data_IF_526715734487
#
_entry.id   IF_526715734487
#
_cell.length_a   1.000
_cell.length_b   1.000
_cell.length_c   1.000
_cell.angle_alpha   90.00
_cell.angle_beta   90.00
_cell.angle_gamma   90.00
#
_symmetry.space_group_name_H-M   'P 1'
#
loop_
_entity.id
_entity.type
_entity.pdbx_description
1 polymer ?
#
# COMPACT_ATOMS: atom_id res chain seq x y z
N UNK A 1 -5.20 14.56 -46.11
CA UNK A 1 -5.43 13.79 -44.76
C UNK A 1 -4.17 13.79 -43.92
N UNK A 2 -4.76 14.20 -42.56
CA UNK A 2 -4.00 14.27 -41.29
C UNK A 2 -3.68 12.88 -40.92
N UNK A 3 -2.59 12.52 -40.48
CA UNK A 3 -2.21 11.53 -40.11
C UNK A 3 -2.68 11.27 -38.67
N UNK A 4 -3.59 10.47 -38.61
CA UNK A 4 -4.79 10.49 -37.29
C UNK A 4 -3.04 9.52 -36.50
N UNK A 5 -2.29 9.99 -36.09
CA UNK A 5 -1.37 9.81 -35.59
C UNK A 5 -1.87 9.41 -33.64
N UNK A 6 -2.15 8.49 -33.03
CA UNK A 6 -2.95 8.19 -31.67
C UNK A 6 -3.25 7.09 -31.77
N UNK A 7 -3.55 6.92 -30.07
CA UNK A 7 -4.37 5.24 -29.21
C UNK A 7 -5.02 4.93 -30.16
N UNK A 8 -6.34 5.85 -30.86
CA UNK A 8 -7.44 4.95 -31.60
C UNK A 8 -6.64 4.12 -33.35
N UNK A 9 -5.42 4.55 -33.24
CA UNK A 9 -4.89 4.33 -34.72
C UNK A 9 -4.50 2.35 -33.95
N UNK A 10 -3.33 2.58 -33.21
CA UNK A 10 -2.85 1.67 -32.57
C UNK A 10 -4.19 0.71 -31.99
N UNK A 11 -5.34 0.55 -32.05
CA UNK A 11 -6.47 0.03 -31.88
C UNK A 11 -6.98 -0.43 -32.83
N UNK A 12 -7.13 0.39 -33.66
CA UNK A 12 -7.68 0.03 -35.17
C UNK A 12 -6.80 -0.69 -36.03
N UNK A 13 -5.25 -0.42 -36.34
CA UNK A 13 -4.44 -1.34 -36.78
C UNK A 13 -3.52 -2.19 -36.11
N UNK A 14 -3.82 -2.28 -34.75
CA UNK A 14 -2.92 -3.52 -33.85
C UNK A 14 -3.28 -4.62 -34.44
N UNK A 15 -2.61 -5.72 -34.27
CA UNK A 15 -3.12 -6.81 -34.31
C UNK A 15 -3.78 -7.46 -32.72
N UNK A 16 -3.90 -8.74 -32.71
CA UNK A 16 -4.30 -9.35 -31.15
C UNK A 16 -3.36 -8.89 -30.12
N UNK A 17 -2.07 -9.10 -30.46
CA UNK A 17 -1.42 -9.15 -29.48
C UNK A 17 -0.84 -7.58 -28.92
N UNK A 18 -0.78 -6.44 -29.80
CA UNK A 18 -1.15 -5.25 -29.61
C UNK A 18 -2.11 -4.93 -28.46
N UNK A 19 -3.46 -5.46 -29.27
CA UNK A 19 -4.38 -4.98 -28.33
C UNK A 19 -4.61 -5.73 -27.03
N UNK A 20 -3.57 -7.33 -26.86
CA UNK A 20 -3.78 -7.69 -25.37
C UNK A 20 -3.05 -6.89 -24.42
N UNK A 21 -1.83 -6.36 -24.96
CA UNK A 21 -0.87 -5.58 -24.31
C UNK A 21 -1.46 -4.26 -23.97
N UNK A 22 -1.82 -3.44 -24.75
CA UNK A 22 -3.03 -2.25 -24.07
C UNK A 22 -3.97 -2.68 -23.05
N UNK A 23 -4.96 -3.65 -23.64
CA UNK A 23 -5.37 -4.43 -22.22
C UNK A 23 -5.24 -4.51 -21.16
N UNK A 24 -4.10 -5.11 -21.21
CA UNK A 24 -3.03 -5.85 -19.47
C UNK A 24 -2.65 -4.46 -19.42
N UNK A 25 -2.03 -3.35 -19.93
CA UNK A 25 -1.27 -2.25 -19.68
C UNK A 25 -2.82 -1.51 -18.52
N UNK A 26 -4.14 -1.64 -19.51
CA UNK A 26 -5.36 -0.85 -18.75
C UNK A 26 -5.83 -1.00 -17.58
N UNK A 27 -5.21 -2.85 -17.73
CA UNK A 27 -6.05 -3.42 -16.39
C UNK A 27 -5.08 -3.32 -15.55
N UNK A 28 -3.91 -3.31 -15.50
CA UNK A 28 -2.82 -2.60 -14.31
C UNK A 28 -2.45 -1.38 -14.12
N UNK A 29 -3.38 -0.30 -14.77
CA UNK A 29 -3.13 1.09 -14.72
C UNK A 29 -4.37 1.49 -13.57
N UNK A 30 -5.57 0.46 -13.99
CA UNK A 30 -6.98 0.44 -13.68
C UNK A 30 -6.54 -0.27 -11.47
N UNK A 31 -6.02 -1.24 -11.80
CA UNK A 31 -5.33 -2.15 -10.53
C UNK A 31 -4.80 -1.06 -9.45
N UNK A 32 -4.12 -0.44 -9.99
CA UNK A 32 -2.36 0.83 -9.12
C UNK A 32 -4.05 1.79 -8.86
N UNK A 33 -4.31 2.44 -9.46
CA UNK A 33 -5.00 3.28 -8.57
C UNK A 33 -6.39 2.98 -8.21
N UNK A 34 -6.91 2.27 -8.44
CA UNK A 34 -7.74 1.47 -7.29
C UNK A 34 -6.93 1.11 -6.02
N UNK A 35 -6.01 0.47 -5.63
CA UNK A 35 -5.07 0.35 -4.26
C UNK A 35 -4.75 1.99 -4.03
N UNK A 36 -4.12 3.06 -5.19
CA UNK A 36 -3.79 3.94 -4.63
C UNK A 36 -4.85 5.06 -3.89
N UNK A 37 -6.25 4.71 -4.25
CA UNK A 37 -7.01 5.42 -3.75
C UNK A 37 -7.50 4.89 -2.89
N UNK A 38 -8.15 3.97 -2.42
CA UNK A 38 -8.58 3.30 -1.38
C UNK A 38 -7.22 3.35 0.34
N UNK A 39 -5.96 3.07 -0.30
CA UNK A 39 -5.45 3.21 0.45
C UNK A 39 -4.97 4.53 0.90
N UNK A 40 -4.95 5.74 -0.41
CA UNK A 40 -4.75 6.89 0.97
C UNK A 40 -5.86 7.69 1.53
N UNK A 41 -7.00 6.72 1.18
CA UNK A 41 -8.60 7.51 2.11
C UNK A 41 -8.17 6.70 3.47
N UNK A 42 -7.25 5.42 3.62
CA UNK A 42 -7.11 4.93 4.88
C UNK A 42 -6.36 5.56 5.34
N UNK A 43 -5.27 6.13 4.86
CA UNK A 43 -4.34 6.66 5.71
C UNK A 43 -4.51 8.14 5.91
N UNK A 44 -4.88 8.87 5.56
CA UNK A 44 -5.62 9.54 6.28
C UNK A 44 -6.66 9.31 7.24
N UNK A 45 -7.81 8.39 7.19
CA UNK A 45 -8.59 8.12 8.17
C UNK A 45 -7.62 7.82 9.53
N UNK A 46 -5.93 6.80 9.26
CA UNK A 46 -5.26 6.33 10.20
C UNK A 46 -4.78 7.58 10.48
N UNK A 47 -4.28 8.59 10.47
CA UNK A 47 -3.37 9.96 10.23
C UNK A 47 -4.27 10.50 11.46
N UNK A 48 -5.91 10.55 11.31
CA UNK A 48 -6.95 11.79 12.47
C UNK A 48 -6.46 10.15 13.57
N UNK A 49 -6.80 9.10 13.47
CA UNK A 49 -7.28 8.34 14.74
C UNK A 49 -5.64 8.39 15.26
N UNK A 50 -4.94 8.50 14.64
CA UNK A 50 -3.25 8.87 15.77
C UNK A 50 -3.28 9.99 16.45
N UNK A 51 -4.04 11.08 16.03
CA UNK A 51 -3.80 12.17 16.41
C UNK A 51 -4.99 12.16 17.89
N UNK A 52 -5.97 11.40 17.83
CA UNK A 52 -7.02 11.12 18.85
C UNK A 52 -6.16 10.39 19.81
N UNK A 53 -5.14 9.81 19.66
CA UNK A 53 -4.49 8.75 20.64
C UNK A 53 -3.86 9.07 21.90
N UNK A 54 -3.47 10.30 21.70
CA UNK A 54 -3.11 11.37 23.26
C UNK A 54 -4.34 11.98 23.66
N UNK A 55 -5.32 11.91 23.65
CA UNK A 55 -6.37 12.37 24.14
C UNK A 55 -6.48 11.18 25.48
N UNK A 56 -6.32 9.87 24.50
CA UNK A 56 -6.62 8.74 25.59
C UNK A 56 -5.89 9.09 27.12
N UNK A 57 -4.68 9.36 26.86
CA UNK A 57 -3.65 9.58 27.94
C UNK A 57 -3.86 10.71 29.22
N UNK A 58 -5.47 11.56 28.61
CA UNK A 58 -5.39 12.63 29.09
C UNK A 58 -6.97 12.54 30.51
N UNK A 59 -7.39 10.94 29.96
CA UNK A 59 -8.50 10.72 30.51
C UNK A 59 -8.45 10.43 31.84
N UNK A 60 -9.36 10.45 32.53
CA UNK A 60 -8.97 10.27 34.14
C UNK A 60 -9.28 8.80 34.38
N UNK A 61 -9.78 8.07 33.63
CA UNK A 61 -9.92 6.52 33.94
C UNK A 61 -10.02 5.55 32.27
N UNK A 62 -9.20 4.90 32.19
CA UNK A 62 -9.32 3.67 31.37
C UNK A 62 -10.41 3.56 30.08
N UNK A 63 -11.84 3.60 30.93
CA UNK A 63 -12.88 3.14 29.96
C UNK A 63 -12.98 4.85 29.04
N UNK A 64 -13.06 5.94 29.73
CA UNK A 64 -12.98 7.04 29.22
C UNK A 64 -11.63 7.58 27.98
N UNK A 65 -10.77 7.09 28.18
CA UNK A 65 -9.88 6.86 27.44
C UNK A 65 -10.15 6.03 26.32
N UNK A 66 -10.82 4.64 26.28
CA UNK A 66 -11.21 4.25 25.46
C UNK A 66 -12.60 4.65 24.95
N UNK A 67 -13.30 5.32 25.18
CA UNK A 67 -14.36 6.43 24.39
C UNK A 67 -14.18 7.62 23.89
N UNK A 68 -12.79 7.65 24.40
CA UNK A 68 -11.83 8.65 23.09
C UNK A 68 -11.73 8.42 22.15
N UNK A 69 -11.13 7.33 22.11
CA UNK A 69 -10.92 6.32 20.46
C UNK A 69 -11.23 6.56 19.79
N UNK A 70 -12.91 6.48 20.35
CA UNK A 70 -14.22 6.65 19.33
C UNK A 70 -14.26 4.98 19.13
N UNK A 71 -16.05 4.73 18.67
CA UNK A 71 -16.23 3.32 18.31
C UNK A 71 -16.16 2.86 17.36
N UNK A 72 -15.30 3.27 16.33
CA UNK A 72 -15.19 2.35 15.08
C UNK A 72 -14.11 1.32 15.68
N UNK A 73 -14.84 0.06 14.68
CA UNK A 73 -14.04 -1.38 14.59
C UNK A 73 -12.73 -1.06 14.16
N UNK A 74 -12.88 -0.70 13.32
CA UNK A 74 -11.45 -0.48 12.72
C UNK A 74 -10.21 0.64 13.15
N UNK A 75 -10.51 1.43 14.40
CA UNK A 75 -9.61 2.13 15.08
C UNK A 75 -8.26 1.43 15.64
N UNK A 76 -6.95 1.51 15.22
CA UNK A 76 -6.43 0.13 15.10
C UNK A 76 -5.52 0.61 16.75
N UNK A 77 -5.68 1.65 17.37
CA UNK A 77 -5.25 2.38 18.84
C UNK A 77 -6.59 2.18 19.55
N UNK A 78 -7.67 2.09 19.28
CA UNK A 78 -8.65 1.43 20.40
C UNK A 78 -8.70 -0.19 20.34
N UNK A 79 -8.49 -1.27 19.38
CA UNK A 79 -8.07 -2.53 19.31
C UNK A 79 -6.77 -3.26 20.16
N UNK A 80 -6.14 -2.12 20.33
CA UNK A 80 -4.64 -2.60 20.73
C UNK A 80 -4.62 -1.91 22.20
N UNK A 81 -5.39 -1.03 22.83
CA UNK A 81 -5.89 -1.00 24.29
C UNK A 81 -6.90 -1.89 24.77
N UNK A 82 -7.91 -2.50 23.86
CA UNK A 82 -8.65 -4.09 24.30
C UNK A 82 -7.97 -5.20 23.88
N UNK A 83 -7.26 -5.44 23.22
CA UNK A 83 -6.72 -6.44 23.66
C UNK A 83 -5.64 -6.50 24.93
N UNK A 84 -4.94 -5.56 24.76
CA UNK A 84 -4.07 -5.27 26.02
C UNK A 84 -4.85 -5.40 27.49
N UNK A 85 -5.85 -4.76 27.56
CA UNK A 85 -6.66 -5.07 28.57
C UNK A 85 -7.07 -6.72 28.92
N UNK A 86 -7.92 -6.85 27.88
CA UNK A 86 -8.65 -8.49 28.03
C UNK A 86 -6.85 -9.53 27.96
N UNK A 87 -6.27 -8.83 28.02
CA UNK A 87 -4.64 -9.67 28.28
C UNK A 87 -4.07 -10.09 30.03
N UNK A 88 -4.78 -8.54 30.31
CA UNK A 88 -4.37 -8.15 31.68
C UNK A 88 -5.59 -9.12 32.62
N UNK A 89 -7.39 -9.41 32.23
CA UNK A 89 -8.41 -9.27 32.51
C UNK A 89 -7.81 -10.76 32.54
N UNK A 90 -7.31 -11.67 31.72
CA UNK A 90 -7.21 -13.53 31.46
C UNK A 90 -6.41 -13.81 32.27
N UNK A 91 -5.35 -13.21 32.59
CA UNK A 91 -4.42 -13.97 33.12
C UNK A 91 -4.63 -13.52 34.35
N UNK A 92 -5.29 -12.66 35.25
CA UNK A 92 -5.75 -12.40 36.65
C UNK A 92 -6.93 -13.71 36.59
N UNK A 93 -7.26 -14.23 35.92
CA UNK A 93 -8.42 -15.07 35.99
C UNK A 93 -8.53 -16.64 35.70
N UNK A 94 -6.93 -16.75 35.60
CA UNK A 94 -6.42 -18.09 34.75
C UNK A 94 -4.89 -18.19 35.32
N UNK A 95 -4.60 -17.96 36.65
CA UNK A 95 -3.32 -18.60 36.88
C UNK A 95 -2.95 -20.17 37.43
N UNK A 96 -4.44 -20.96 37.20
CA UNK A 96 -4.64 -22.52 37.84
C UNK A 96 -3.89 -23.27 36.64
N UNK A 97 -3.37 -22.96 34.73
CA UNK A 97 -3.27 -23.61 34.15
C UNK A 97 -1.58 -23.33 33.48
N UNK A 98 -1.60 -24.47 33.20
CA UNK A 98 0.25 -24.91 32.65
C UNK A 98 0.44 -23.87 31.72
N UNK A 99 0.43 -23.16 31.15
CA UNK A 99 0.34 -21.65 30.18
C UNK A 99 0.70 -20.69 31.06
N UNK A 100 0.34 -20.41 32.17
CA UNK A 100 -0.01 -19.06 32.95
C UNK A 100 1.57 -18.94 33.83
N UNK A 101 2.38 -20.09 33.10
CA UNK A 101 3.51 -19.95 33.99
C UNK A 101 4.54 -18.42 33.19
N UNK A 102 4.33 -17.93 32.29
CA UNK A 102 4.15 -16.53 31.89
C UNK A 102 4.55 -15.25 32.85
N UNK A 103 5.24 -14.36 32.85
CA UNK A 103 4.75 -12.89 33.44
C UNK A 103 4.28 -12.56 32.68
N UNK A 104 3.33 -11.72 33.87
CA UNK A 104 2.23 -10.65 33.59
C UNK A 104 2.56 -9.94 31.76
N UNK A 105 3.83 -9.41 32.34
CA UNK A 105 4.55 -8.59 31.73
C UNK A 105 4.94 -9.15 29.85
N UNK A 106 4.86 -10.51 29.72
CA UNK A 106 5.43 -11.06 28.86
C UNK A 106 3.94 -11.73 27.95
N UNK A 107 3.31 -11.98 28.85
CA UNK A 107 1.45 -12.41 28.01
C UNK A 107 0.76 -11.20 27.55
N UNK A 108 0.72 -10.10 28.10
CA UNK A 108 0.57 -8.29 27.85
C UNK A 108 1.34 -8.14 26.44
N UNK A 109 2.60 -8.55 26.35
CA UNK A 109 3.88 -7.99 25.34
C UNK A 109 3.26 -8.71 24.27
N UNK A 110 3.02 -9.91 24.01
CA UNK A 110 2.43 -10.78 23.23
C UNK A 110 0.99 -10.90 22.33
N UNK A 111 0.38 -10.06 23.45
CA UNK A 111 -1.22 -9.98 22.67
C UNK A 111 -0.88 -8.40 22.07
N UNK A 112 -0.30 -7.53 22.33
CA UNK A 112 0.01 -5.86 22.17
C UNK A 112 0.48 -6.34 20.67
N UNK A 113 2.09 -6.88 20.42
CA UNK A 113 3.08 -7.14 19.24
C UNK A 113 1.32 -8.16 18.55
N UNK A 114 0.73 -8.84 18.45
CA UNK A 114 0.12 -9.80 17.60
C UNK A 114 -0.75 -8.65 17.28
N UNK A 115 -1.33 -7.87 17.89
CA UNK A 115 -2.25 -6.46 16.91
C UNK A 115 -1.56 -5.76 16.14
N UNK A 116 -0.23 -5.29 16.98
CA UNK A 116 0.32 -4.08 16.06
C UNK A 116 0.72 -5.05 14.74
N UNK A 117 1.08 -6.92 14.65
CA UNK A 117 1.10 -7.51 13.24
C UNK A 117 -0.06 -7.04 12.61
N UNK A 118 -0.93 -7.34 12.86
CA UNK A 118 -2.39 -7.31 12.27
C UNK A 118 -2.62 -6.41 11.56
N UNK A 119 -2.17 -5.19 12.39
CA UNK A 119 -2.43 -3.97 11.75
C UNK A 119 -1.72 -3.53 10.56
N UNK A 120 -0.26 -3.74 10.77
CA UNK A 120 1.00 -4.38 10.15
C UNK A 120 0.77 -5.12 8.49
N UNK A 121 -0.09 -6.40 8.89
CA UNK A 121 -0.64 -7.27 7.26
C UNK A 121 -1.44 -6.43 6.50
N UNK A 122 -2.75 -5.85 7.58
CA UNK A 122 -3.54 -4.44 7.00
C UNK A 122 -3.06 -3.51 5.92
N UNK A 123 -2.06 -3.00 6.57
CA UNK A 123 -1.54 -1.22 6.35
C UNK A 123 -0.70 -1.88 4.33
N UNK A 124 0.07 -3.07 5.16
CA UNK A 124 0.85 -4.01 3.81
C UNK A 124 -0.22 -4.48 2.60
N UNK A 125 -1.20 -4.87 2.84
CA UNK A 125 -2.34 -5.45 1.81
C UNK A 125 -1.89 -4.30 0.69
N UNK A 126 -2.19 -4.97 -0.50
CA UNK A 126 -2.05 -4.49 -1.68
C UNK A 126 -1.01 -3.48 -2.08
N UNK A 127 0.11 -3.41 -1.43
CA UNK A 127 1.65 -2.91 -1.92
C UNK A 127 2.28 -3.58 -2.84
N UNK A 128 1.68 -4.86 -2.82
CA UNK A 128 2.67 -6.03 -3.72
C UNK A 128 2.35 -5.66 -5.02
N UNK A 129 0.65 -5.44 -5.56
CA UNK A 129 0.48 -5.20 -6.52
C UNK A 129 0.81 -4.01 -7.17
N UNK A 130 1.23 -2.78 -6.71
CA UNK A 130 1.79 -1.35 -6.95
C UNK A 130 3.31 -1.83 -7.30
N UNK A 131 4.18 -2.84 -6.46
CA UNK A 131 5.32 -3.00 -6.81
C UNK A 131 5.49 -3.70 -7.89
N UNK A 132 4.57 -5.02 -8.20
CA UNK A 132 4.19 -5.72 -9.23
C UNK A 132 3.64 -4.91 -10.95
N UNK A 133 3.13 -3.82 -10.52
CA UNK A 133 2.63 -2.61 -11.53
C UNK A 133 4.20 -1.87 -11.80
N UNK A 134 4.45 -1.71 -11.34
CA UNK A 134 5.75 -0.48 -10.96
C UNK A 134 6.81 -1.21 -11.90
N UNK A 135 7.29 -2.34 -11.34
CA UNK A 135 8.41 -2.91 -11.98
C UNK A 135 8.08 -3.98 -13.03
N UNK A 136 6.58 -4.15 -13.86
CA UNK A 136 6.46 -5.16 -14.89
C UNK A 136 6.18 -4.05 -15.96
N UNK A 137 5.17 -2.93 -15.52
CA UNK A 137 4.21 -2.47 -16.83
C UNK A 137 5.61 -1.78 -17.78
N UNK A 138 7.04 -1.57 -17.32
CA UNK A 138 7.83 -0.91 -18.72
C UNK A 138 8.04 -2.13 -19.08
N UNK A 139 8.56 -3.29 -18.85
CA UNK A 139 8.90 -4.47 -19.57
C UNK A 139 7.52 -4.91 -20.48
N UNK A 140 6.15 -4.60 -20.19
CA UNK A 140 5.09 -5.10 -21.05
C UNK A 140 5.17 -4.27 -22.40
N UNK A 141 5.06 -2.48 -22.12
CA UNK A 141 5.45 -1.64 -23.29
C UNK A 141 6.51 -1.94 -24.21
N UNK A 142 7.74 -2.27 -23.35
CA UNK A 142 8.65 -2.53 -24.39
C UNK A 142 8.38 -3.99 -25.06
N UNK A 143 7.88 -4.74 -24.87
CA UNK A 143 7.40 -5.84 -25.37
C UNK A 143 6.26 -5.77 -26.31
N UNK A 144 5.34 -5.14 -26.28
CA UNK A 144 4.72 -4.15 -27.52
C UNK A 144 5.24 -3.45 -28.52
N UNK A 145 6.16 -2.35 -27.99
CA UNK A 145 7.36 -2.42 -29.24
C UNK A 145 7.90 -3.07 -29.83
N UNK A 146 8.71 -4.05 -29.28
CA UNK A 146 9.36 -4.89 -30.38
C UNK A 146 8.54 -5.65 -31.61
N UNK A 147 7.50 -6.20 -30.29
CA UNK A 147 6.46 -6.86 -31.40
C UNK A 147 5.65 -6.11 -32.33
N UNK A 148 5.88 -4.89 -32.50
CA UNK A 148 5.32 -3.58 -33.14
C UNK A 148 5.89 -3.90 -34.57
N UNK A 149 7.35 -3.49 -34.21
CA UNK A 149 8.62 -2.95 -34.93
C UNK A 149 9.01 -4.52 -35.49
N UNK A 150 8.97 -5.72 -35.14
CA UNK A 150 8.92 -7.18 -35.56
C UNK A 150 7.73 -7.33 -37.26
N UNK A 151 6.64 -6.85 -36.76
CA UNK A 151 5.40 -6.70 -37.68
C UNK A 151 6.08 -5.94 -39.21
N UNK A 152 6.53 -4.62 -39.10
CA UNK A 152 6.85 -3.68 -39.44
C UNK A 152 8.24 -3.56 -40.46
N UNK A 153 8.56 -4.46 -39.84
CA UNK A 153 9.96 -5.40 -40.63
C UNK A 153 9.60 -6.11 -41.49
N UNK A 154 8.55 -6.82 -41.27
CA UNK A 154 7.92 -7.86 -41.93
C UNK A 154 7.48 -7.79 -43.16
N UNK A 155 6.43 -6.65 -42.97
CA UNK A 155 5.90 -5.75 -44.05
C UNK A 155 6.65 -5.20 -45.27
N UNK A 156 7.87 -4.62 -44.78
CA UNK A 156 8.46 -4.08 -45.54
C UNK A 156 9.25 -5.08 -46.44
N UNK A 157 9.75 -6.33 -45.89
CA UNK A 157 10.60 -7.34 -46.75
C UNK A 157 9.58 -8.21 -47.32
N UNK A 158 7.95 -8.08 -47.88
CA UNK A 158 7.09 -8.11 -48.12
C UNK A 158 7.04 -7.57 -49.50
N UNK A 159 6.67 -6.27 -49.36
CA UNK A 159 7.13 -5.18 -50.10
C UNK A 159 7.32 -4.90 -51.10
N UNK A 160 9.03 -5.62 -50.97
CA UNK A 160 9.93 -5.48 -51.69
C UNK A 160 10.94 -3.98 -51.76
N UNK A 161 10.19 -3.22 -51.18
CA UNK A 161 10.85 -1.47 -51.16
C UNK A 161 10.38 -0.97 -50.01
N UNK A 162 11.54 -0.18 -49.47
CA UNK A 162 11.56 0.39 -48.02
C UNK A 162 11.55 2.02 -48.52
N UNK A 163 10.50 2.10 -48.11
CA UNK A 163 10.03 3.83 -48.12
C UNK A 163 10.20 4.37 -46.90
N UNK A 164 10.86 5.43 -46.55
CA UNK A 164 10.72 6.12 -44.82
C UNK A 164 8.97 6.43 -44.94
N UNK A 165 8.15 6.61 -45.72
CA UNK A 165 6.70 6.58 -45.42
C UNK A 165 6.19 5.29 -44.79
N UNK A 166 6.25 4.59 -45.78
CA UNK A 166 5.96 3.00 -45.08
C UNK A 166 6.39 2.36 -43.49
N UNK A 167 7.90 3.03 -43.02
CA UNK A 167 8.17 2.46 -42.03
C UNK A 167 7.60 3.49 -40.32
N UNK A 168 7.57 4.49 -41.15
CA UNK A 168 7.36 5.64 -40.33
C UNK A 168 6.04 5.88 -39.08
N UNK A 169 5.35 5.80 -39.76
CA UNK A 169 4.01 4.90 -39.10
C UNK A 169 3.71 3.83 -38.35
N UNK A 170 4.52 2.97 -38.78
CA UNK A 170 4.41 1.21 -37.28
C UNK A 170 5.05 1.19 -36.45
N UNK A 171 6.63 2.19 -36.83
CA UNK A 171 7.64 2.23 -35.69
C UNK A 171 7.04 3.01 -34.87
N UNK A 172 6.11 4.76 -34.95
CA UNK A 172 5.71 5.55 -33.94
C UNK A 172 5.25 4.80 -33.36
N UNK A 173 3.73 4.00 -34.01
CA UNK A 173 2.59 3.37 -33.22
C UNK A 173 3.95 2.24 -32.24
N UNK A 174 4.33 1.83 -32.79
CA UNK A 174 5.17 0.66 -31.54
C UNK A 174 6.20 1.50 -30.85
N UNK A 175 6.54 2.55 -30.80
CA UNK A 175 6.81 3.57 -29.52
C UNK A 175 5.65 3.82 -28.60
N UNK A 176 4.50 4.45 -28.95
CA UNK A 176 3.65 4.41 -28.06
C UNK A 176 3.64 3.29 -27.00
N UNK A 177 3.85 2.40 -27.26
CA UNK A 177 3.68 1.11 -26.09
C UNK A 177 4.64 1.13 -25.34
N UNK A 178 5.83 1.47 -25.08
CA UNK A 178 6.98 1.90 -24.34
C UNK A 178 6.15 2.84 -23.40
N UNK A 179 5.63 4.02 -24.04
CA UNK A 179 5.00 5.55 -23.32
C UNK A 179 4.25 4.85 -22.80
N UNK A 180 3.26 4.23 -22.85
CA UNK A 180 1.56 3.88 -22.01
C UNK A 180 2.55 2.92 -21.25
N UNK A 181 3.52 2.54 -20.95
CA UNK A 181 4.21 1.15 -20.06
C UNK A 181 4.53 2.15 -18.91
N UNK A 182 5.38 3.26 -19.40
CA UNK A 182 6.22 4.24 -18.18
C UNK A 182 4.85 4.83 -17.96
N UNK A 183 4.19 5.36 -18.73
CA UNK A 183 2.46 6.09 -17.92
C UNK A 183 1.80 5.44 -16.90
N UNK A 184 1.81 3.92 -16.93
CA UNK A 184 1.65 3.10 -15.72
C UNK A 184 1.93 3.10 -14.52
N UNK A 185 3.11 2.74 -15.07
CA UNK A 185 4.30 2.43 -14.00
C UNK A 185 5.06 3.28 -12.99
N UNK A 186 5.23 4.30 -13.62
CA UNK A 186 5.70 6.21 -12.78
C UNK A 186 4.16 6.24 -11.61
N UNK A 187 3.07 6.32 -11.73
CA UNK A 187 1.85 6.39 -10.52
C UNK A 187 2.58 5.10 -9.92
N UNK A 188 2.27 3.98 -10.36
CA UNK A 188 2.28 3.37 -9.31
C UNK A 188 3.56 2.57 -8.45
N UNK A 189 4.63 3.30 -8.96
CA UNK A 189 5.68 3.34 -8.01
C UNK A 189 5.72 4.49 -7.14
N UNK A 190 5.94 5.74 -7.78
CA UNK A 190 5.31 7.12 -6.55
C UNK A 190 3.99 6.71 -5.23
N UNK A 191 3.14 5.71 -5.99
CA UNK A 191 2.29 5.91 -4.88
C UNK A 191 2.85 4.42 -4.03
N UNK A 192 3.32 3.41 -4.37
CA UNK A 192 3.98 2.88 -3.54
C UNK A 192 5.18 3.50 -2.56
N UNK A 193 5.85 3.99 -2.92
CA UNK A 193 6.93 4.72 -2.04
C UNK A 193 5.67 5.74 -1.13
N UNK A 194 4.88 6.38 -1.20
CA UNK A 194 4.07 7.24 -0.82
C UNK A 194 3.11 5.98 0.33
N UNK A 195 2.98 5.05 -0.12
CA UNK A 195 1.82 4.36 1.19
C UNK A 195 2.59 4.07 1.91
N UNK A 196 4.49 3.48 1.77
CA UNK A 196 5.02 2.85 2.44
C UNK A 196 5.53 3.48 3.30
N UNK A 197 6.05 4.94 2.95
CA UNK A 197 6.48 6.26 4.02
C UNK A 197 5.34 6.10 5.27
N UNK A 198 4.01 6.41 4.72
CA UNK A 198 3.05 6.29 5.37
C UNK A 198 2.66 5.53 6.14
N UNK A 199 2.64 4.21 5.70
CA UNK A 199 2.59 3.33 6.95
C UNK A 199 3.92 3.30 7.88
N UNK A 200 4.74 3.27 7.64
CA UNK A 200 5.96 3.58 8.96
C UNK A 200 5.75 4.55 9.36
N UNK A 201 4.79 5.28 9.42
CA UNK A 201 4.84 6.60 10.24
C UNK A 201 3.61 6.19 11.28
N UNK A 202 2.39 5.45 10.32
CA UNK A 202 1.23 5.10 11.02
C UNK A 202 1.84 3.97 12.48
N UNK A 203 3.15 3.01 12.02
CA UNK A 203 3.44 1.74 12.67
C UNK A 203 4.44 1.92 13.73
N UNK A 204 5.18 3.45 13.44
CA UNK A 204 5.80 3.66 14.59
C UNK A 204 4.83 4.70 15.55
N UNK A 205 3.78 5.19 15.61
CA UNK A 205 2.89 5.92 15.92
C UNK A 205 2.15 4.72 16.98
N UNK A 206 1.76 3.51 16.59
CA UNK A 206 0.91 2.63 17.09
C UNK A 206 1.82 1.50 18.20
N UNK A 207 3.56 1.40 17.93
CA UNK A 207 4.46 0.60 18.79
C UNK A 207 4.73 1.65 20.10
N UNK A 208 4.90 3.02 19.56
CA UNK A 208 4.54 3.92 21.04
C UNK A 208 3.72 3.95 21.69
N UNK A 209 2.33 3.72 21.07
CA UNK A 209 1.00 3.85 21.72
C UNK A 209 1.05 2.22 22.92
N UNK A 210 1.88 1.18 22.09
CA UNK A 210 1.89 0.05 22.79
C UNK A 210 2.55 -0.18 24.04
N UNK A 211 4.06 0.80 23.92
CA UNK A 211 4.95 0.83 24.87
C UNK A 211 4.37 1.13 26.01
N UNK A 212 3.68 2.47 25.99
CA UNK A 212 2.95 3.26 26.63
C UNK A 212 2.25 2.44 27.53
N UNK A 213 1.32 1.94 26.92
CA UNK A 213 0.05 0.61 27.20
C UNK A 213 0.53 -0.37 27.64
N UNK A 214 1.95 -0.89 27.60
CA UNK A 214 2.76 -2.07 28.25
C UNK A 214 2.62 -1.56 29.70
N UNK A 215 3.87 -0.59 29.26
CA UNK A 215 4.12 0.20 30.67
C UNK A 215 3.15 0.82 32.26
N UNK A 216 1.94 1.09 31.12
CA UNK A 216 0.60 1.46 32.09
C UNK A 216 0.13 -0.07 32.80
N UNK A 217 0.10 -1.06 32.58
CA UNK A 217 -0.82 -2.58 32.57
C UNK A 217 0.43 -3.22 33.82
N UNK A 218 1.45 -2.98 33.19
CA UNK A 218 2.75 -3.72 34.00
C UNK A 218 2.96 -2.59 35.37
N UNK A 219 3.00 -0.95 35.35
CA UNK A 219 3.71 -0.72 36.72
C UNK A 219 2.26 0.28 36.93
N UNK A 220 0.99 0.43 36.72
CA UNK A 220 0.14 1.16 36.39
C UNK A 220 0.22 2.74 36.38
N UNK A 221 1.15 3.17 35.43
CA UNK A 221 1.83 4.78 35.25
C UNK A 221 2.32 4.59 34.19
N UNK A 222 1.93 5.36 33.10
CA UNK A 222 2.54 5.82 31.91
C UNK A 222 4.08 6.25 32.08
N UNK A 223 5.15 5.42 30.76
CA UNK A 223 6.29 6.17 31.22
C UNK A 223 6.24 7.59 30.39
N UNK A 224 6.45 8.53 31.08
CA UNK A 224 6.23 10.26 30.45
C UNK A 224 7.77 10.22 29.70
N UNK A 225 7.38 10.36 28.57
CA UNK A 225 8.12 10.78 27.66
C UNK A 225 7.84 12.88 27.55
N UNK A 226 8.34 12.90 28.37
CA UNK A 226 8.43 14.63 28.72
C UNK A 226 10.44 14.62 28.79
N UNK A 227 10.58 14.86 27.48
CA UNK A 227 11.48 15.71 27.16
C UNK A 227 11.12 16.42 26.05
N UNK A 228 11.15 17.54 25.93
CA UNK A 228 11.48 18.48 24.56
C UNK A 228 12.79 18.49 24.42
N UNK A 229 12.81 18.26 23.22
CA UNK A 229 14.26 18.35 22.49
C UNK A 229 14.61 19.80 21.94
N UNK A 230 14.61 20.47 23.15
CA UNK A 230 15.71 22.05 22.83
C UNK A 230 16.89 21.41 21.76
N UNK A 231 16.60 21.76 20.82
CA UNK A 231 17.73 21.98 19.41
C UNK A 231 17.96 23.61 19.32
#
# INVERSE_FOLDING_TARGET
MEPQLGLINVWHQGDWVTRGVVLLLLGMSLASWMVIIFKAMDIVRFKKLARGSESFWHSPDFDQGLRQLGDSKDNPFRALAEEGRQAMDHHSNTREQLHDALDISDWVTRALRNSIDDTVARLQSGLAVLASVGSTAPFVGLFGTVWGIYHALIGIGLAGQATIDMVAGPIGEALIMTALGLAVAIPAVLGYNALVRSNKFIVSRLNRFGHDLHAYFVTGARVQADRPVTV
#
